data_IF_884266009704
#
_entry.id   IF_884266009704
#
_cell.length_a   1.000
_cell.length_b   1.000
_cell.length_c   1.000
_cell.angle_alpha   90.00
_cell.angle_beta   90.00
_cell.angle_gamma   90.00
#
_symmetry.space_group_name_H-M   'P 1'
#
loop_
_entity.id
_entity.type
_entity.pdbx_description
1 polymer ?
#
# COMPACT_ATOMS: atom_id res chain seq x y z
N UNK A 1 -19.99 -0.09 18.63
CA UNK A 1 -21.31 0.47 18.47
C UNK A 1 -21.75 -0.38 18.23
N UNK A 2 -22.88 -0.47 18.83
CA UNK A 2 -24.14 -1.18 18.60
C UNK A 2 -24.21 -1.39 16.44
N UNK A 3 -24.26 -2.78 16.39
CA UNK A 3 -24.29 -3.13 15.10
C UNK A 3 -25.87 -2.73 14.00
N UNK A 4 -25.25 -1.53 13.52
CA UNK A 4 -26.52 -0.49 12.80
C UNK A 4 -26.45 0.81 13.01
N UNK A 5 -25.70 1.14 13.79
CA UNK A 5 -25.44 2.91 14.08
C UNK A 5 -24.85 3.32 12.86
N UNK A 6 -24.84 4.35 12.53
CA UNK A 6 -23.89 5.32 11.56
C UNK A 6 -22.95 5.94 12.50
N UNK A 7 -21.57 6.00 12.05
CA UNK A 7 -20.59 6.13 12.80
C UNK A 7 -21.29 7.73 12.76
N UNK A 8 -21.56 8.51 11.99
CA UNK A 8 -22.03 9.84 12.13
C UNK A 8 -22.70 10.64 13.11
N UNK A 9 -23.52 9.30 13.32
CA UNK A 9 -24.63 9.54 14.23
C UNK A 9 -24.13 9.49 15.87
N UNK A 10 -23.22 8.56 16.32
CA UNK A 10 -22.30 8.36 17.18
C UNK A 10 -21.14 9.77 17.50
N UNK A 11 -20.81 9.96 16.23
CA UNK A 11 -19.67 11.18 16.27
C UNK A 11 -20.65 12.26 16.69
N UNK A 12 -21.96 13.20 16.31
CA UNK A 12 -22.92 13.60 16.47
C UNK A 12 -23.75 13.50 17.84
N UNK A 13 -23.41 12.41 18.60
CA UNK A 13 -24.21 12.45 19.97
C UNK A 13 -22.41 12.57 21.02
N UNK A 14 -21.91 12.78 20.54
CA UNK A 14 -20.46 12.50 21.21
C UNK A 14 -19.90 13.83 21.15
N UNK A 15 -20.58 14.51 20.30
CA UNK A 15 -19.74 16.21 19.90
C UNK A 15 -18.37 16.36 19.32
N UNK A 16 -18.18 14.78 18.45
CA UNK A 16 -16.93 14.93 18.23
C UNK A 16 -16.87 15.23 16.43
N UNK A 17 -16.11 15.13 15.56
CA UNK A 17 -15.59 15.20 14.07
C UNK A 17 -16.04 13.58 13.90
N UNK A 18 -17.10 12.94 13.25
CA UNK A 18 -17.33 11.84 12.59
C UNK A 18 -15.77 11.32 11.87
N UNK A 19 -14.71 12.13 10.68
CA UNK A 19 -13.76 11.88 10.31
C UNK A 19 -13.07 10.99 11.09
N UNK A 20 -12.70 12.01 12.59
CA UNK A 20 -12.12 11.28 13.55
C UNK A 20 -12.20 10.09 14.40
N UNK A 21 -13.59 10.67 14.36
CA UNK A 21 -14.29 9.03 14.84
C UNK A 21 -14.17 7.42 14.30
N UNK A 22 -14.12 8.24 12.58
CA UNK A 22 -13.90 6.74 11.96
C UNK A 22 -12.62 6.44 11.60
N UNK A 23 -12.15 7.10 11.94
CA UNK A 23 -10.23 6.90 11.69
C UNK A 23 -9.90 5.96 13.04
N UNK A 24 -10.88 6.48 14.14
CA UNK A 24 -10.03 5.07 15.85
C UNK A 24 -10.84 3.73 15.03
N UNK A 25 -12.24 4.31 14.85
CA UNK A 25 -12.63 2.92 14.59
C UNK A 25 -12.47 1.79 13.83
N UNK A 26 -11.16 2.45 12.78
CA UNK A 26 -11.28 2.28 11.40
C UNK A 26 -9.77 1.39 11.93
N UNK A 27 -8.80 2.40 12.95
CA UNK A 27 -7.50 1.50 13.65
C UNK A 27 -8.21 0.35 14.86
N UNK A 28 -9.31 0.42 15.17
CA UNK A 28 -9.02 -0.72 15.94
C UNK A 28 -10.05 -2.15 15.50
N UNK A 29 -10.46 -1.62 14.14
CA UNK A 29 -10.93 -2.66 13.52
C UNK A 29 -9.35 -3.15 12.59
N UNK A 30 -8.44 -2.80 12.57
CA UNK A 30 -7.18 -3.37 11.74
C UNK A 30 -6.74 -3.82 13.30
N UNK A 31 -6.54 -3.13 13.89
CA UNK A 31 -5.86 -4.01 15.29
C UNK A 31 -6.50 -5.48 15.93
N UNK A 32 -7.94 -5.55 15.95
CA UNK A 32 -8.76 -6.79 15.65
C UNK A 32 -8.43 -7.65 14.59
N UNK A 33 -8.07 -7.57 13.90
CA UNK A 33 -7.61 -8.07 12.36
C UNK A 33 -8.73 -8.02 11.52
N UNK A 34 -10.03 -6.97 11.61
CA UNK A 34 -11.44 -7.02 11.23
C UNK A 34 -10.81 -6.39 9.46
N UNK A 35 -10.92 -6.94 8.66
CA UNK A 35 -10.49 -6.48 6.99
C UNK A 35 -11.46 -5.56 6.55
N UNK A 36 -10.69 -4.59 5.94
CA UNK A 36 -11.62 -3.43 5.06
C UNK A 36 -12.59 -4.05 4.42
N UNK A 37 -13.35 -3.03 3.67
CA UNK A 37 -14.24 -2.88 2.44
C UNK A 37 -14.19 -3.78 1.65
N UNK A 38 -13.01 -3.96 1.35
CA UNK A 38 -12.19 -4.97 0.43
C UNK A 38 -11.91 -6.47 0.80
N UNK A 39 -12.06 -6.76 1.74
CA UNK A 39 -11.28 -8.08 2.32
C UNK A 39 -9.88 -8.15 2.61
N UNK A 40 -9.20 -6.90 3.15
CA UNK A 40 -7.85 -6.74 3.20
C UNK A 40 -7.33 -6.42 4.52
N UNK A 41 -6.36 -6.70 5.28
CA UNK A 41 -6.07 -6.52 6.50
C UNK A 41 -5.26 -5.12 6.21
N UNK A 42 -5.03 -4.16 7.07
CA UNK A 42 -3.77 -3.08 6.81
C UNK A 42 -2.63 -3.81 6.94
N UNK A 43 -1.71 -3.10 5.97
CA UNK A 43 -0.03 -3.88 6.43
C UNK A 43 0.54 -4.06 7.62
N UNK A 44 1.01 -4.38 8.33
CA UNK A 44 1.71 -3.96 9.24
C UNK A 44 2.66 -3.52 8.89
N UNK A 45 4.01 -2.72 9.72
CA UNK A 45 4.88 -2.03 9.52
C UNK A 45 6.19 -2.55 9.17
N UNK A 46 6.34 -3.42 9.09
CA UNK A 46 7.00 -4.42 8.68
C UNK A 46 7.11 -5.03 6.97
N UNK A 47 5.42 -4.67 6.92
CA UNK A 47 5.18 -5.33 5.54
C UNK A 47 5.26 -4.11 4.42
N UNK A 48 5.02 -2.75 5.34
CA UNK A 48 5.26 -1.74 4.72
C UNK A 48 6.78 -1.56 4.20
N UNK A 49 7.76 -1.67 4.85
CA UNK A 49 9.03 -1.38 4.85
C UNK A 49 9.49 -1.90 4.00
N UNK A 50 9.10 -3.83 3.67
CA UNK A 50 9.65 -4.74 2.70
C UNK A 50 8.65 -3.91 1.41
N UNK A 51 7.92 -3.93 1.15
CA UNK A 51 6.62 -3.17 -0.18
C UNK A 51 7.68 -2.46 -0.30
N UNK A 52 7.85 -1.32 0.15
CA UNK A 52 8.97 -0.02 -0.09
C UNK A 52 10.13 0.11 -0.60
N UNK A 53 11.11 -1.16 0.14
CA UNK A 53 12.51 -2.26 -0.51
C UNK A 53 12.12 -2.45 -1.77
N UNK A 54 11.27 -3.79 -1.58
CA UNK A 54 10.96 -3.88 -3.28
C UNK A 54 10.54 -3.49 -3.57
N UNK A 55 10.00 -2.14 -4.24
CA UNK A 55 10.08 -0.63 -5.08
C UNK A 55 10.96 -0.96 -5.30
N UNK A 56 11.95 -0.44 -4.48
CA UNK A 56 13.22 0.00 -4.72
C UNK A 56 14.26 -0.42 -5.70
N UNK A 57 14.20 -1.91 -5.31
CA UNK A 57 15.16 -3.09 -5.98
C UNK A 57 14.09 -3.36 -7.24
N UNK A 58 13.14 -2.93 -7.57
CA UNK A 58 12.58 -3.68 -8.92
C UNK A 58 12.91 -2.43 -10.26
N UNK A 59 12.88 -0.70 -9.12
CA UNK A 59 13.15 0.08 -10.22
C UNK A 59 14.55 0.00 -10.53
N UNK A 60 15.61 -0.37 -9.57
CA UNK A 60 16.96 -0.57 -9.83
C UNK A 60 17.07 -2.01 -10.70
N UNK A 61 16.40 -2.60 -11.12
CA UNK A 61 16.62 -4.01 -11.54
C UNK A 61 15.64 -3.26 -12.62
N UNK A 62 15.24 -2.95 -13.49
CA UNK A 62 14.71 -2.39 -14.18
C UNK A 62 15.44 -1.35 -15.47
N UNK A 63 15.85 -0.37 -14.22
CA UNK A 63 16.99 0.03 -15.02
C UNK A 63 18.20 -0.38 -15.80
N UNK A 64 18.67 -1.38 -14.97
CA UNK A 64 20.16 -2.56 -14.69
C UNK A 64 19.45 -3.02 -16.24
N UNK A 65 18.62 -3.83 -16.21
CA UNK A 65 18.13 -4.36 -17.55
C UNK A 65 17.58 -3.80 -18.82
N UNK A 66 17.53 -2.52 -18.71
CA UNK A 66 17.65 -1.30 -20.09
C UNK A 66 18.98 -1.22 -20.36
N UNK A 67 19.90 -0.94 -19.25
CA UNK A 67 21.77 -1.06 -19.56
C UNK A 67 21.91 -1.75 -20.16
N UNK A 68 21.64 -3.44 -20.11
CA UNK A 68 22.42 -5.09 -20.63
C UNK A 68 21.42 -4.74 -21.82
N UNK A 69 20.03 -4.57 -22.61
CA UNK A 69 19.97 -4.37 -23.42
C UNK A 69 20.04 -3.70 -24.50
N UNK A 70 20.71 -2.63 -24.18
CA UNK A 70 21.17 -1.25 -25.03
C UNK A 70 23.03 -1.93 -25.35
N UNK A 71 23.48 -2.70 -24.56
CA UNK A 71 24.63 -3.07 -24.99
C UNK A 71 24.53 -4.24 -25.57
N UNK A 72 23.60 -5.52 -25.19
CA UNK A 72 23.44 -6.29 -25.96
C UNK A 72 23.06 -6.61 -27.81
N UNK A 73 22.33 -4.75 -28.05
CA UNK A 73 21.69 -4.80 -28.75
C UNK A 73 22.90 -3.92 -29.92
N UNK A 74 23.89 -2.82 -29.30
CA UNK A 74 25.03 -2.40 -29.75
C UNK A 74 25.82 -3.59 -30.00
N UNK A 75 26.15 -4.80 -29.36
CA UNK A 75 27.27 -6.25 -29.90
C UNK A 75 26.63 -6.65 -30.98
N UNK A 76 25.44 -6.92 -31.44
CA UNK A 76 25.08 -7.64 -32.50
C UNK A 76 24.92 -6.70 -33.33
N UNK A 77 24.76 -5.42 -33.26
CA UNK A 77 25.28 -4.47 -34.77
C UNK A 77 26.41 -3.98 -35.12
N UNK A 78 27.24 -4.03 -34.32
CA UNK A 78 28.78 -4.22 -34.10
C UNK A 78 29.45 -5.79 -35.11
N UNK A 79 29.00 -6.60 -34.57
CA UNK A 79 29.19 -8.13 -34.52
C UNK A 79 28.10 -8.74 -36.65
N UNK A 80 27.28 -7.89 -36.92
CA UNK A 80 27.08 -7.56 -38.29
C UNK A 80 27.20 -6.53 -39.30
N UNK A 81 28.49 -5.79 -38.86
CA UNK A 81 29.11 -4.61 -39.61
C UNK A 81 30.17 -5.53 -40.53
#
# INVERSE_FOLDING_TARGET
IARGVPVAAVARDLGINDTTLGNWVKADQAERGVPDAAGLLPLTAAERAELTKLRRENAKLKVEREILKKAAAFFVTESTR
#
